data_IF_294230709321
#
_entry.id   IF_294230709321
#
_cell.length_a   1.000
_cell.length_b   1.000
_cell.length_c   1.000
_cell.angle_alpha   90.00
_cell.angle_beta   90.00
_cell.angle_gamma   90.00
#
_symmetry.space_group_name_H-M   'P 1'
#
loop_
_entity.id
_entity.type
_entity.pdbx_description
1 polymer ?
#
# COMPACT_ATOMS: atom_id res chain seq x y z
N UNK A 1 -28.91 4.44 21.28
CA UNK A 1 -28.11 4.90 22.21
C UNK A 1 -26.55 5.34 21.96
N UNK A 2 -26.10 6.23 22.77
CA UNK A 2 -24.17 6.21 22.29
C UNK A 2 -24.09 4.68 22.47
N UNK A 3 -24.25 4.34 23.64
CA UNK A 3 -23.79 2.51 24.04
C UNK A 3 -24.10 1.46 22.97
N UNK A 4 -25.48 1.61 22.21
CA UNK A 4 -25.53 1.03 21.27
C UNK A 4 -24.95 0.96 20.10
N UNK A 5 -24.44 2.12 19.84
CA UNK A 5 -23.95 2.44 18.60
C UNK A 5 -22.20 1.92 18.83
N UNK A 6 -21.80 2.29 19.90
CA UNK A 6 -20.61 1.52 20.12
C UNK A 6 -20.67 0.12 20.32
N UNK A 7 -21.72 -0.58 20.16
CA UNK A 7 -21.97 -1.30 20.74
C UNK A 7 -22.04 -2.36 19.14
N UNK A 8 -22.67 -1.61 17.91
CA UNK A 8 -22.62 -1.55 17.01
C UNK A 8 -21.09 -1.63 15.81
N UNK A 9 -20.34 -0.60 16.48
CA UNK A 9 -19.11 -0.72 15.79
C UNK A 9 -18.07 -1.78 16.34
N UNK A 10 -18.56 -2.14 17.47
CA UNK A 10 -17.75 -3.29 17.98
C UNK A 10 -17.97 -4.62 17.09
N UNK A 11 -19.44 -5.11 17.19
CA UNK A 11 -19.76 -5.88 16.47
C UNK A 11 -19.08 -6.27 15.00
N UNK A 12 -19.17 -4.61 14.01
CA UNK A 12 -18.35 -4.38 12.91
C UNK A 12 -17.22 -4.79 12.81
N UNK A 13 -16.30 -4.40 13.90
CA UNK A 13 -15.14 -4.81 14.34
C UNK A 13 -14.79 -6.05 13.95
N UNK A 14 -15.44 -7.45 14.63
CA UNK A 14 -15.01 -8.29 15.08
C UNK A 14 -15.90 -8.94 13.60
N UNK A 15 -16.48 -8.67 12.79
CA UNK A 15 -17.07 -9.25 11.86
C UNK A 15 -15.88 -8.95 10.62
N UNK A 16 -15.17 -7.68 10.62
CA UNK A 16 -14.12 -7.55 9.93
C UNK A 16 -12.76 -8.49 10.41
N UNK A 17 -12.69 -8.83 11.42
CA UNK A 17 -11.71 -9.90 11.63
C UNK A 17 -11.95 -10.93 10.91
N UNK A 18 -13.19 -11.34 10.81
CA UNK A 18 -13.57 -12.82 10.64
C UNK A 18 -13.58 -12.60 8.75
N UNK A 19 -13.53 -11.60 7.97
CA UNK A 19 -13.07 -12.16 7.00
C UNK A 19 -11.49 -12.47 6.45
N UNK A 20 -10.80 -12.50 7.54
CA UNK A 20 -9.54 -12.99 7.77
C UNK A 20 -9.32 -14.25 7.41
N UNK A 21 -10.40 -15.50 7.91
CA UNK A 21 -10.26 -16.51 7.10
C UNK A 21 -11.06 -17.01 6.34
N UNK A 22 -10.17 -18.05 5.41
CA UNK A 22 -11.62 -18.90 4.19
C UNK A 22 -12.81 -19.03 4.94
N UNK A 23 -12.91 -19.74 6.02
CA UNK A 23 -13.87 -20.84 6.55
C UNK A 23 -15.18 -19.60 7.00
N UNK A 24 -14.74 -18.29 7.52
CA UNK A 24 -15.84 -17.57 8.07
C UNK A 24 -15.96 -16.25 7.57
N UNK A 25 -15.30 -16.24 6.48
CA UNK A 25 -15.60 -14.84 5.48
C UNK A 25 -17.05 -14.94 5.16
N UNK A 26 -17.98 -15.78 4.14
CA UNK A 26 -19.71 -15.64 4.28
C UNK A 26 -20.00 -15.08 5.18
N UNK A 27 -19.91 -15.58 6.66
CA UNK A 27 -20.64 -15.22 7.55
C UNK A 27 -20.26 -13.63 8.05
N UNK A 28 -18.88 -13.57 8.44
CA UNK A 28 -18.13 -11.79 8.50
C UNK A 28 -19.09 -11.13 7.00
N UNK A 29 -19.33 -11.24 6.47
CA UNK A 29 -19.99 -10.61 4.84
C UNK A 29 -21.33 -10.31 5.28
N UNK A 30 -21.89 -11.44 5.52
CA UNK A 30 -23.41 -11.53 6.02
C UNK A 30 -23.67 -10.60 7.22
N UNK A 31 -23.09 -10.50 8.20
CA UNK A 31 -22.67 -9.95 9.36
C UNK A 31 -22.97 -8.50 8.52
N UNK A 32 -21.81 -8.02 7.81
CA UNK A 32 -21.62 -6.22 7.00
C UNK A 32 -22.92 -6.39 6.90
N UNK A 33 -23.23 -7.10 6.24
CA UNK A 33 -24.42 -6.77 5.56
C UNK A 33 -25.88 -6.42 6.10
N UNK A 34 -25.81 -7.30 7.13
CA UNK A 34 -27.09 -6.86 7.76
C UNK A 34 -26.98 -5.58 8.93
N UNK A 35 -25.75 -6.01 9.33
CA UNK A 35 -25.18 -3.86 10.22
C UNK A 35 -25.56 -3.01 8.97
N UNK A 36 -24.86 -3.05 7.73
CA UNK A 36 -25.51 -1.99 6.88
C UNK A 36 -26.71 -1.56 6.46
N UNK A 37 -27.87 -2.68 6.61
CA UNK A 37 -28.85 -2.59 5.87
C UNK A 37 -30.13 -2.22 7.51
N UNK A 38 -29.64 -2.28 8.32
CA UNK A 38 -30.36 -2.14 9.56
C UNK A 38 -29.50 -0.94 10.49
N UNK A 39 -28.66 -0.01 9.56
CA UNK A 39 -28.26 1.23 9.86
C UNK A 39 -30.03 2.62 9.65
N UNK A 40 -29.59 3.35 11.07
CA UNK A 40 -30.34 4.30 10.63
C UNK A 40 -29.85 5.57 9.99
N UNK A 41 -30.21 6.38 9.34
CA UNK A 41 -29.35 7.79 8.41
C UNK A 41 -29.06 8.97 9.49
N UNK A 42 -27.56 8.73 9.92
CA UNK A 42 -27.41 10.14 11.10
C UNK A 42 -26.14 9.50 11.85
N UNK A 43 -25.78 8.07 11.75
CA UNK A 43 -24.47 8.06 12.72
C UNK A 43 -22.80 8.20 11.94
N UNK A 44 -22.24 8.70 12.15
CA UNK A 44 -20.79 9.04 11.32
C UNK A 44 -19.65 8.17 11.87
N UNK A 45 -20.16 7.52 13.15
CA UNK A 45 -19.16 6.31 13.45
C UNK A 45 -19.19 5.42 12.60
N UNK A 46 -20.73 4.99 12.45
CA UNK A 46 -21.00 3.83 11.98
C UNK A 46 -20.63 3.94 10.94
N UNK A 47 -20.63 4.96 9.76
CA UNK A 47 -20.68 5.15 8.38
C UNK A 47 -19.37 4.84 8.32
N UNK A 48 -18.12 5.13 8.90
CA UNK A 48 -16.96 4.80 8.74
C UNK A 48 -16.41 3.35 9.23
N UNK A 49 -17.43 3.34 10.24
CA UNK A 49 -16.89 1.89 9.96
C UNK A 49 -17.32 0.75 9.08
N UNK A 50 -18.65 0.75 8.58
CA UNK A 50 -19.54 0.29 7.05
C UNK A 50 -17.97 0.39 6.18
N UNK A 51 -17.98 1.65 5.59
CA UNK A 51 -16.72 1.86 4.64
C UNK A 51 -16.11 1.31 5.04
N UNK A 52 -15.25 1.50 5.83
CA UNK A 52 -13.82 0.30 6.44
C UNK A 52 -14.36 -1.19 5.81
N UNK A 53 -15.18 -1.97 6.14
CA UNK A 53 -16.03 -3.04 6.08
C UNK A 53 -15.89 -3.10 4.57
N UNK A 54 -16.75 -2.57 3.60
CA UNK A 54 -16.75 -2.89 2.45
C UNK A 54 -15.38 -2.73 1.55
N UNK A 55 -14.61 -2.03 1.72
CA UNK A 55 -13.52 -1.59 1.17
C UNK A 55 -13.00 -3.52 1.46
N UNK A 56 -12.44 -3.74 3.04
CA UNK A 56 -12.26 -4.96 3.09
C UNK A 56 -12.51 -5.65 2.41
N UNK A 57 -13.77 -5.58 2.51
CA UNK A 57 -14.74 -7.15 1.78
C UNK A 57 -13.84 -7.33 0.21
N UNK A 58 -14.42 -6.12 -0.79
CA UNK A 58 -13.92 -6.07 -1.62
C UNK A 58 -11.96 -6.16 -2.02
N UNK A 59 -11.16 -6.07 -1.17
CA UNK A 59 -9.56 -6.49 -0.98
C UNK A 59 -9.36 -8.02 -0.95
N UNK A 60 -10.37 -8.46 -0.20
CA UNK A 60 -10.29 -9.83 0.09
C UNK A 60 -10.43 -10.48 -1.14
N UNK A 61 -11.68 -10.05 -1.56
CA UNK A 61 -12.49 -10.85 -3.28
C UNK A 61 -11.15 -10.96 -3.98
N UNK A 62 -11.00 -9.62 -4.12
CA UNK A 62 -9.64 -9.55 -5.02
C UNK A 62 -8.50 -10.73 -5.04
N UNK A 63 -8.15 -10.68 -4.08
CA UNK A 63 -7.14 -11.42 -3.38
C UNK A 63 -7.54 -12.82 -3.40
N UNK A 64 -8.58 -13.43 -2.86
CA UNK A 64 -8.25 -15.14 -2.20
C UNK A 64 -9.67 -15.55 -3.07
N UNK A 65 -10.46 -15.20 -4.00
CA UNK A 65 -11.68 -15.67 -4.36
C UNK A 65 -11.26 -15.27 -5.59
N UNK A 66 -10.31 -15.84 -6.58
CA UNK A 66 -10.36 -16.21 -8.01
C UNK A 66 -11.68 -17.48 -8.35
N UNK A 67 -12.57 -17.43 -9.04
CA UNK A 67 -13.50 -18.20 -9.49
C UNK A 67 -13.77 -19.07 -8.92
N UNK A 68 -13.40 -20.01 -8.08
CA UNK A 68 -13.70 -21.54 -7.10
C UNK A 68 -14.98 -21.31 -6.12
N UNK A 69 -15.43 -19.93 -5.60
CA UNK A 69 -16.83 -20.07 -4.91
C UNK A 69 -17.48 -18.61 -5.52
N UNK A 70 -18.47 -19.36 -6.14
CA UNK A 70 -19.81 -18.26 -6.90
C UNK A 70 -20.46 -17.68 -5.96
N UNK A 71 -20.94 -18.53 -4.50
CA UNK A 71 -20.97 -18.21 -3.71
C UNK A 71 -20.45 -17.10 -2.74
N UNK A 72 -19.59 -17.43 -2.43
CA UNK A 72 -18.49 -16.43 -1.38
C UNK A 72 -18.42 -14.87 -2.25
N UNK A 73 -18.73 -14.75 -3.61
CA UNK A 73 -18.32 -13.89 -4.50
C UNK A 73 -19.61 -13.08 -4.38
N UNK A 74 -20.71 -14.38 -4.66
CA UNK A 74 -21.91 -12.89 -4.72
C UNK A 74 -22.33 -12.80 -2.93
N UNK A 75 -22.43 -12.96 -2.07
CA UNK A 75 -22.13 -12.89 -0.88
C UNK A 75 -21.32 -11.97 -0.50
N UNK A 76 -20.24 -11.63 -1.11
CA UNK A 76 -19.18 -10.51 -0.14
C UNK A 76 -19.85 -8.93 -1.59
N UNK A 77 -19.82 -9.45 -2.82
CA UNK A 77 -20.40 -8.35 -3.56
C UNK A 77 -21.82 -7.78 -2.83
N UNK A 78 -22.72 -8.32 -2.47
CA UNK A 78 -24.17 -7.72 -1.78
C UNK A 78 -23.60 -7.26 -0.21
N UNK A 79 -22.68 -7.61 0.50
CA UNK A 79 -22.22 -6.71 1.66
C UNK A 79 -21.77 -5.48 1.01
N UNK A 80 -20.58 -5.40 0.08
CA UNK A 80 -19.99 -4.48 -0.54
C UNK A 80 -21.29 -3.14 -1.00
N UNK A 81 -22.67 -3.50 -1.19
CA UNK A 81 -23.29 -2.82 -2.15
C UNK A 81 -24.82 -2.39 -0.62
N UNK A 82 -24.36 -3.16 -0.19
CA UNK A 82 -24.88 -2.86 1.22
C UNK A 82 -24.28 -1.43 1.96
N UNK A 83 -23.00 -1.84 2.18
CA UNK A 83 -22.08 -0.42 2.65
C UNK A 83 -21.73 0.32 1.81
N UNK A 84 -22.24 0.40 0.40
CA UNK A 84 -22.60 1.84 -0.19
C UNK A 84 -23.28 2.34 -0.15
N UNK A 85 -24.91 2.21 0.01
CA UNK A 85 -25.89 2.58 -0.35
C UNK A 85 -25.95 3.44 1.27
N UNK A 86 -25.47 2.42 2.58
CA UNK A 86 -25.54 2.99 3.83
C UNK A 86 -24.34 4.30 4.25
N UNK A 87 -23.95 4.64 3.20
CA UNK A 87 -22.68 5.62 3.38
C UNK A 87 -22.53 6.68 2.35
N UNK A 88 -22.28 7.82 2.27
CA UNK A 88 -22.22 9.27 1.65
C UNK A 88 -20.79 9.25 1.45
N UNK A 89 -20.91 10.54 0.63
CA UNK A 89 -19.85 11.31 0.04
C UNK A 89 -18.88 10.61 -0.51
N UNK A 90 -17.35 11.01 -0.42
CA UNK A 90 -16.10 10.16 -0.73
C UNK A 90 -16.04 8.16 -0.81
N UNK A 91 -16.56 8.44 1.01
CA UNK A 91 -17.02 6.81 0.92
C UNK A 91 -17.65 5.87 0.37
N UNK A 92 -18.57 6.53 -0.30
CA UNK A 92 -19.35 6.23 -0.97
C UNK A 92 -18.63 6.09 -2.40
N UNK A 93 -18.24 6.82 -3.08
CA UNK A 93 -17.79 6.86 -4.60
C UNK A 93 -16.49 5.94 -4.18
N UNK A 94 -15.82 5.37 -3.59
CA UNK A 94 -14.68 4.54 -3.09
C UNK A 94 -15.22 3.23 -3.26
N UNK A 95 -16.68 2.92 -2.82
CA UNK A 95 -16.88 1.83 -2.63
C UNK A 95 -17.67 1.33 -4.17
N UNK A 96 -18.32 2.36 -4.84
CA UNK A 96 -18.54 2.64 -6.37
C UNK A 96 -17.41 1.81 -7.40
N UNK A 97 -15.89 2.67 -6.73
CA UNK A 97 -15.26 2.24 -7.96
C UNK A 97 -14.67 0.74 -7.69
N UNK A 98 -14.82 0.47 -6.33
CA UNK A 98 -14.35 -0.85 -5.67
C UNK A 98 -15.66 -1.82 -6.47
N UNK A 99 -16.50 -1.77 -6.53
CA UNK A 99 -17.48 -2.63 -7.19
C UNK A 99 -17.03 -2.76 -8.56
N UNK A 100 -17.17 -1.40 -9.16
CA UNK A 100 -16.40 -1.82 -10.40
C UNK A 100 -15.17 -2.59 -10.92
N UNK A 101 -14.02 -2.36 -10.11
CA UNK A 101 -12.89 -3.19 -10.47
C UNK A 101 -13.32 -4.62 -10.16
N UNK A 102 -14.10 -4.93 -9.65
CA UNK A 102 -14.50 -6.45 -9.25
C UNK A 102 -15.26 -7.10 -10.42
N UNK A 103 -16.36 -6.15 -10.84
CA UNK A 103 -17.46 -6.71 -12.10
C UNK A 103 -16.21 -6.92 -13.26
N UNK A 104 -14.71 -6.12 -13.75
CA UNK A 104 -13.77 -6.19 -13.99
C UNK A 104 -13.42 -7.43 -14.25
N UNK A 105 -12.53 -7.82 -13.34
CA UNK A 105 -11.93 -8.93 -12.41
C UNK A 105 -12.82 -10.08 -12.98
N UNK A 106 -14.23 -10.00 -12.67
CA UNK A 106 -15.32 -11.01 -12.95
C UNK A 106 -15.22 -11.38 -14.26
N UNK A 107 -15.07 -10.43 -15.37
CA UNK A 107 -15.04 -10.26 -16.47
C UNK A 107 -13.90 -11.32 -17.28
N UNK A 108 -12.91 -10.26 -16.68
CA UNK A 108 -11.81 -11.26 -17.11
C UNK A 108 -11.16 -12.49 -16.47
N UNK A 109 -11.86 -13.03 -15.63
CA UNK A 109 -11.57 -14.71 -15.21
C UNK A 109 -12.62 -15.82 -15.64
N UNK A 110 -13.36 -15.00 -15.93
CA UNK A 110 -14.63 -15.80 -17.01
C UNK A 110 -14.36 -15.71 -18.60
N UNK A 111 -13.58 -14.90 -18.90
CA UNK A 111 -12.97 -14.98 -20.57
C UNK A 111 -11.72 -15.92 -20.56
N UNK A 112 -10.93 -15.96 -19.60
CA UNK A 112 -9.70 -17.10 -19.48
C UNK A 112 -9.96 -18.39 -19.97
N UNK A 113 -8.53 -18.61 -20.84
CA UNK A 113 -9.11 -19.79 -21.25
C UNK A 113 -9.36 -21.22 -20.08
N UNK A 114 -10.14 -21.94 -20.20
CA UNK A 114 -10.15 -23.13 -18.67
C UNK A 114 -8.90 -23.95 -19.70
N UNK A 115 -8.01 -23.64 -18.73
CA UNK A 115 -6.95 -24.94 -18.89
C UNK A 115 -7.70 -26.46 -18.76
N UNK A 116 -7.23 -27.42 -19.69
CA UNK A 116 -8.03 -28.48 -19.18
C UNK A 116 -7.25 -29.43 -17.97
N UNK A 117 -8.70 -29.94 -17.53
CA UNK A 117 -8.72 -30.89 -16.30
C UNK A 117 -7.71 -31.88 -16.33
N UNK A 118 -6.17 -32.12 -16.67
CA UNK A 118 -5.59 -33.51 -16.70
C UNK A 118 -4.27 -33.23 -15.88
N UNK A 119 -4.86 -32.79 -14.47
CA UNK A 119 -3.80 -32.64 -13.52
C UNK A 119 -4.49 -33.67 -12.51
N UNK A 120 -4.08 -34.84 -12.16
CA UNK A 120 -4.68 -36.00 -11.26
C UNK A 120 -5.00 -35.34 -9.88
N UNK A 121 -6.56 -35.95 -9.20
CA UNK A 121 -6.48 -34.94 -7.82
C UNK A 121 -6.13 -36.13 -6.92
N UNK A 122 -4.82 -36.02 -6.69
CA UNK A 122 -5.07 -36.80 -4.87
C UNK A 122 -5.41 -36.59 -3.68
N UNK A 123 -6.46 -37.25 -3.25
CA UNK A 123 -6.90 -36.98 -2.23
C UNK A 123 -5.88 -36.92 -1.07
N UNK A 124 -6.21 -36.07 0.06
CA UNK A 124 -5.32 -35.96 1.60
C UNK A 124 -6.08 -36.99 2.36
N UNK A 125 -5.06 -38.18 2.56
CA UNK A 125 -6.07 -38.71 4.16
C UNK A 125 -3.97 -39.33 4.61
N UNK A 126 -4.04 -38.67 5.83
CA UNK A 126 -3.11 -39.31 6.59
C UNK A 126 -1.60 -38.96 6.64
N UNK A 127 -0.94 -38.67 7.38
CA UNK A 127 -0.77 -38.52 8.63
C UNK A 127 0.84 -38.65 8.75
N UNK A 128 1.50 -37.05 9.61
CA UNK A 128 2.26 -37.23 10.04
C UNK A 128 3.45 -36.99 9.44
N UNK A 129 4.58 -36.39 10.11
CA UNK A 129 6.18 -36.48 9.90
C UNK A 129 6.60 -36.15 8.22
N UNK A 130 7.21 -35.50 7.86
CA UNK A 130 8.67 -34.98 7.10
C UNK A 130 8.66 -34.54 5.71
N UNK A 131 9.10 -33.21 6.02
CA UNK A 131 9.80 -32.27 4.15
C UNK A 131 8.65 -31.48 3.88
N UNK A 132 9.26 -30.04 4.09
CA UNK A 132 9.02 -29.10 3.44
C UNK A 132 9.50 -29.37 2.14
N UNK A 133 9.48 -29.58 1.00
CA UNK A 133 10.45 -28.79 -0.45
C UNK A 133 9.42 -28.92 -1.65
N UNK A 134 8.33 -27.92 -1.98
CA UNK A 134 7.32 -28.52 -3.28
C UNK A 134 6.81 -27.43 -3.25
N UNK A 135 6.21 -26.62 -2.02
CA UNK A 135 4.50 -25.44 -1.98
C UNK A 135 5.42 -24.29 -2.22
N UNK A 136 7.29 -23.96 -2.35
CA UNK A 136 7.01 -22.82 -2.55
C UNK A 136 7.72 -22.29 -4.27
N UNK A 137 7.49 -22.95 -4.88
CA UNK A 137 7.78 -23.35 -6.06
C UNK A 137 6.73 -22.67 -7.20
N UNK A 138 5.13 -23.19 -6.88
CA UNK A 138 4.38 -22.54 -7.34
C UNK A 138 4.01 -21.17 -7.05
N UNK A 139 4.45 -21.19 -6.36
CA UNK A 139 3.57 -19.75 -5.33
C UNK A 139 5.01 -18.47 -5.64
N UNK A 140 6.27 -19.18 -5.79
CA UNK A 140 7.33 -18.27 -5.99
C UNK A 140 7.11 -17.97 -7.97
N UNK A 141 6.92 -18.78 -8.34
CA UNK A 141 6.75 -19.01 -9.65
C UNK A 141 5.44 -17.92 -10.33
N UNK A 142 4.10 -17.79 -9.38
CA UNK A 142 3.47 -16.84 -9.84
C UNK A 142 3.61 -15.56 -9.79
N UNK A 143 4.66 -15.25 -8.17
CA UNK A 143 5.46 -14.37 -7.73
C UNK A 143 5.90 -13.41 -8.83
N UNK A 144 7.12 -14.73 -9.73
CA UNK A 144 7.81 -14.09 -10.53
C UNK A 144 7.09 -13.55 -11.91
N UNK A 145 5.98 -14.35 -12.26
CA UNK A 145 5.22 -13.77 -13.55
C UNK A 145 4.80 -12.20 -13.22
N UNK A 146 4.46 -12.28 -11.92
CA UNK A 146 3.25 -11.01 -11.73
C UNK A 146 4.31 -9.86 -11.53
N UNK A 147 5.75 -10.43 -10.81
CA UNK A 147 6.65 -9.16 -10.30
C UNK A 147 6.79 -8.90 -11.88
N UNK A 148 7.46 -9.70 -13.28
CA UNK A 148 8.15 -10.01 -14.14
C UNK A 148 6.80 -8.60 -15.21
N UNK A 149 5.13 -9.43 -14.85
CA UNK A 149 4.70 -8.56 -15.73
C UNK A 149 4.38 -7.10 -15.10
N UNK A 150 4.90 -6.55 -13.81
CA UNK A 150 4.50 -5.60 -13.11
C UNK A 150 6.14 -4.99 -13.08
N UNK A 151 7.12 -5.49 -14.27
CA UNK A 151 8.59 -5.04 -14.37
C UNK A 151 8.07 -4.22 -15.67
N UNK A 152 7.79 -5.08 -16.61
CA UNK A 152 7.23 -4.53 -18.03
C UNK A 152 6.65 -3.87 -17.74
N UNK A 153 5.22 -3.54 -17.22
CA UNK A 153 4.69 -1.99 -17.29
C UNK A 153 5.42 -1.08 -16.62
N UNK A 154 6.07 -0.92 -15.61
CA UNK A 154 7.11 -0.25 -14.95
C UNK A 154 8.38 0.21 -15.81
N UNK A 155 8.43 -0.57 -16.65
CA UNK A 155 9.68 -0.34 -17.69
C UNK A 155 9.06 0.34 -19.06
N UNK A 156 8.23 0.00 -19.54
CA UNK A 156 6.77 0.97 -20.50
C UNK A 156 6.49 2.22 -19.32
N UNK A 157 6.24 2.60 -18.35
CA UNK A 157 6.52 4.37 -17.26
C UNK A 157 7.54 4.46 -17.18
N UNK A 158 8.60 3.82 -17.07
CA UNK A 158 10.38 4.14 -17.37
C UNK A 158 10.46 5.06 -18.37
N UNK A 159 10.41 3.95 -19.67
CA UNK A 159 10.65 4.21 -21.24
C UNK A 159 10.07 5.71 -21.38
N UNK A 160 8.24 5.92 -20.84
CA UNK A 160 7.49 7.06 -21.18
C UNK A 160 8.19 8.02 -20.43
N UNK A 161 8.38 8.08 -19.12
CA UNK A 161 9.37 9.08 -18.41
C UNK A 161 10.53 9.60 -18.80
N UNK A 162 11.47 8.90 -19.16
CA UNK A 162 12.72 9.34 -20.32
C UNK A 162 12.14 9.96 -21.22
N UNK A 163 11.59 9.53 -22.00
CA UNK A 163 11.12 10.65 -23.39
C UNK A 163 10.33 11.78 -23.11
N UNK A 164 9.77 11.65 -22.02
CA UNK A 164 9.65 13.57 -21.50
C UNK A 164 10.18 13.90 -20.75
N UNK A 165 11.61 13.32 -20.62
CA UNK A 165 12.67 14.37 -20.38
C UNK A 165 13.82 14.71 -21.57
N UNK A 166 13.40 13.99 -22.85
CA UNK A 166 13.90 14.52 -23.57
C UNK A 166 13.71 16.12 -24.54
N UNK A 167 12.28 16.93 -23.96
CA UNK A 167 11.52 17.87 -25.10
C UNK A 167 11.53 18.87 -24.12
N UNK A 168 12.22 18.82 -23.14
CA UNK A 168 12.27 19.66 -21.56
C UNK A 168 13.39 20.56 -21.67
N UNK A 169 14.91 19.60 -21.89
CA UNK A 169 15.46 20.53 -22.21
C UNK A 169 16.37 21.68 -23.12
N UNK A 170 15.17 22.51 -22.80
CA UNK A 170 14.60 24.00 -23.41
C UNK A 170 15.20 24.61 -22.21
N UNK A 171 14.83 25.08 -20.89
CA UNK A 171 14.98 25.82 -19.98
C UNK A 171 14.89 25.38 -19.04
N UNK A 172 15.63 24.57 -18.01
CA UNK A 172 16.19 24.54 -17.03
C UNK A 172 17.39 25.19 -16.22
N UNK A 173 17.99 26.42 -16.32
CA UNK A 173 18.39 26.76 -15.51
C UNK A 173 19.73 26.28 -14.54
N UNK A 174 20.72 26.26 -14.27
CA UNK A 174 21.85 25.15 -13.62
C UNK A 174 21.31 26.08 -12.32
N UNK A 175 20.69 25.11 -11.51
CA UNK A 175 20.41 24.76 -9.77
C UNK A 175 21.67 25.25 -9.40
N UNK A 176 22.06 26.79 -9.08
CA UNK A 176 23.64 27.57 -8.73
C UNK A 176 23.73 27.21 -6.93
N UNK A 177 24.37 26.18 -7.07
CA UNK A 177 24.89 26.22 -5.38
C UNK A 177 24.35 26.33 -4.09
N UNK A 178 23.69 25.37 -3.78
CA UNK A 178 22.88 25.73 -2.83
C UNK A 178 24.01 25.41 -1.35
N UNK A 179 24.06 26.41 -0.92
CA UNK A 179 25.59 26.29 0.62
C UNK A 179 24.94 25.49 1.42
N UNK A 180 25.90 24.71 1.93
CA UNK A 180 25.04 23.84 2.94
C UNK A 180 25.45 23.82 4.67
N UNK A 181 25.98 24.90 4.98
CA UNK A 181 26.17 25.34 5.68
C UNK A 181 25.25 25.30 7.21
N UNK A 182 24.20 25.47 6.61
CA UNK A 182 23.14 25.17 7.55
C UNK A 182 22.33 23.80 8.46
N UNK A 183 22.73 22.63 7.70
CA UNK A 183 23.10 21.32 7.91
C UNK A 183 24.15 21.30 9.04
N UNK A 184 23.06 20.90 9.86
CA UNK A 184 24.03 20.13 11.82
C UNK A 184 24.69 19.23 11.32
N UNK A 185 25.87 19.29 10.71
CA UNK A 185 26.99 18.27 10.64
C UNK A 185 27.72 17.88 12.29
N UNK A 186 27.36 16.46 12.23
CA UNK A 186 28.01 16.43 13.76
C UNK A 186 28.16 14.43 13.70
N UNK A 187 29.05 13.84 14.67
CA UNK A 187 29.36 12.62 14.69
C UNK A 187 27.61 12.22 14.65
N UNK A 188 27.67 10.70 14.29
CA UNK A 188 26.75 9.88 14.37
C UNK A 188 26.48 9.59 16.08
N UNK A 189 25.02 9.62 16.81
CA UNK A 189 25.03 9.36 18.51
C UNK A 189 25.34 7.62 18.70
N UNK A 190 25.56 7.59 19.55
CA UNK A 190 25.99 5.99 20.28
C UNK A 190 24.43 4.77 19.59
N UNK A 191 22.95 5.84 19.86
CA UNK A 191 22.05 4.95 19.41
C UNK A 191 21.80 4.79 17.78
N UNK A 192 22.84 5.66 16.97
CA UNK A 192 22.29 6.06 15.75
C UNK A 192 23.73 5.20 15.10
N UNK A 193 24.24 4.59 15.79
CA UNK A 193 25.61 4.11 15.26
C UNK A 193 24.71 2.43 14.87
N UNK A 194 25.21 1.94 13.36
CA UNK A 194 24.47 0.88 13.02
C UNK A 194 23.04 0.77 12.43
N UNK A 195 22.47 2.71 12.54
CA UNK A 195 21.04 2.23 11.57
C UNK A 195 21.50 3.06 10.51
N UNK A 196 20.71 2.13 9.31
CA UNK A 196 21.15 2.29 8.07
C UNK A 196 20.74 4.04 7.34
N UNK A 197 21.56 4.34 6.38
CA UNK A 197 21.39 5.63 5.76
C UNK A 197 20.30 5.31 4.33
N UNK A 198 19.60 6.08 4.28
CA UNK A 198 17.88 5.65 3.68
C UNK A 198 18.65 5.88 2.12
N UNK A 199 19.80 7.00 1.63
CA UNK A 199 20.43 6.60 0.18
C UNK A 199 21.46 6.06 -0.41
N UNK A 200 22.41 5.63 0.65
CA UNK A 200 23.54 4.58 0.02
C UNK A 200 23.10 3.43 1.06
N UNK A 201 21.91 2.73 1.61
CA UNK A 201 21.72 1.89 2.64
C UNK A 201 22.76 1.17 3.62
N UNK A 202 23.84 2.01 3.62
CA UNK A 202 24.59 1.34 4.26
C UNK A 202 24.75 1.92 6.02
N UNK A 203 25.22 1.34 6.82
CA UNK A 203 25.14 1.86 8.23
C UNK A 203 25.86 2.77 8.60
N UNK A 204 26.13 3.97 9.56
CA UNK A 204 26.71 4.55 10.41
C UNK A 204 27.45 4.45 10.98
N UNK A 205 28.99 4.20 10.82
CA UNK A 205 30.09 4.11 11.55
C UNK A 205 30.64 5.43 12.89
N UNK A 206 31.39 4.65 13.61
CA UNK A 206 31.42 6.02 14.79
C UNK A 206 32.20 7.00 14.51
N UNK A 207 33.26 6.82 13.24
CA UNK A 207 33.98 8.21 12.79
C UNK A 207 33.54 8.40 12.01
N UNK A 208 31.85 8.65 11.61
CA UNK A 208 31.86 9.10 9.62
C UNK A 208 30.94 10.26 10.69
N UNK A 209 31.06 11.30 9.43
CA UNK A 209 30.08 12.57 9.24
C UNK A 209 28.73 11.96 9.11
N UNK A 210 27.92 12.01 10.21
CA UNK A 210 26.31 12.38 9.67
C UNK A 210 25.53 13.69 9.75
N UNK A 211 24.52 14.13 8.92
CA UNK A 211 23.89 15.21 8.71
C UNK A 211 22.44 15.01 9.03
N UNK A 212 22.13 15.98 10.16
CA UNK A 212 20.94 15.59 10.41
C UNK A 212 19.87 16.84 9.44
N UNK A 213 18.69 16.74 9.28
CA UNK A 213 17.58 17.81 8.25
C UNK A 213 17.26 18.10 9.39
N UNK A 214 16.72 20.06 9.08
CA UNK A 214 16.03 20.60 9.42
C UNK A 214 14.71 20.49 10.08
N UNK A 215 14.21 19.36 8.87
CA UNK A 215 12.68 19.26 8.86
C UNK A 215 12.32 18.12 10.13
N UNK A 216 13.57 17.59 10.76
CA UNK A 216 13.33 16.52 11.65
C UNK A 216 14.74 15.98 12.57
N UNK A 217 14.96 16.16 13.59
CA UNK A 217 16.24 15.53 14.29
C UNK A 217 16.31 13.71 13.99
N UNK A 218 15.35 13.49 13.56
CA UNK A 218 15.75 11.59 12.78
C UNK A 218 15.79 11.78 11.75
N UNK A 219 15.47 12.90 11.06
CA UNK A 219 16.39 12.46 9.56
C UNK A 219 18.07 12.87 9.56
N UNK A 220 18.67 11.76 9.66
CA UNK A 220 20.28 11.51 9.28
C UNK A 220 20.26 10.89 8.22
N UNK A 221 21.21 11.71 7.46
CA UNK A 221 21.90 10.77 6.19
C UNK A 221 23.90 11.39 6.63
N UNK A 222 24.64 10.24 5.91
CA UNK A 222 25.89 10.40 5.52
C UNK A 222 26.27 11.86 4.93
N UNK A 223 27.35 13.12 5.38
CA UNK A 223 27.49 13.85 4.59
C UNK A 223 27.82 14.12 2.83
N UNK A 224 28.25 12.97 2.64
CA UNK A 224 28.33 12.89 1.22
C UNK A 224 26.99 12.44 0.24
N UNK A 225 26.46 11.53 1.24
CA UNK A 225 25.09 11.17 0.21
C UNK A 225 24.53 12.53 0.40
N UNK A 226 23.59 13.20 1.30
CA UNK A 226 22.96 14.10 1.52
C UNK A 226 23.31 15.76 0.63
N UNK A 227 24.82 15.43 0.45
CA UNK A 227 25.32 16.73 -0.29
C UNK A 227 25.39 16.40 -1.94
N UNK A 228 25.16 14.99 -2.51
CA UNK A 228 24.95 14.04 -3.78
C UNK A 228 23.45 14.69 -4.04
N UNK A 229 22.57 14.58 -3.43
CA UNK A 229 21.27 14.59 -3.09
C UNK A 229 20.75 16.39 -3.25
N UNK A 230 21.24 17.16 -2.62
CA UNK A 230 20.83 18.27 -2.79
C UNK A 230 21.82 19.50 -3.69
N UNK A 231 22.45 18.19 -4.14
CA UNK A 231 23.05 19.06 -5.82
C UNK A 231 21.92 18.64 -6.68
N UNK A 232 21.45 17.79 -6.79
CA UNK A 232 20.11 17.82 -7.45
C UNK A 232 18.83 18.28 -7.04
N UNK A 233 18.06 18.28 -5.59
CA UNK A 233 17.10 18.39 -5.45
C UNK A 233 17.24 19.46 -3.71
N UNK A 234 16.09 20.37 -3.75
CA UNK A 234 16.37 20.90 -2.45
C UNK A 234 15.50 20.72 -1.28
N UNK A 235 15.07 18.86 -1.64
CA UNK A 235 14.17 18.62 -0.63
C UNK A 235 14.82 17.36 0.32
N UNK A 236 14.12 17.32 1.22
CA UNK A 236 14.83 15.83 2.46
C UNK A 236 14.78 14.75 1.60
N UNK A 237 15.44 13.95 1.65
CA UNK A 237 15.16 12.47 1.13
C UNK A 237 13.92 11.45 1.43
N UNK A 238 13.58 11.70 2.72
CA UNK A 238 12.71 11.02 3.96
C UNK A 238 11.52 11.35 3.81
N UNK A 239 10.89 12.69 3.45
CA UNK A 239 9.77 13.45 3.91
C UNK A 239 9.58 14.24 2.64
N UNK A 240 10.49 14.78 1.95
CA UNK A 240 10.19 15.60 1.16
C UNK A 240 10.04 16.97 1.14
N UNK A 241 9.86 17.39 2.42
CA UNK A 241 10.15 18.78 2.82
C UNK A 241 10.99 19.51 2.23
N UNK A 242 10.69 20.52 1.67
CA UNK A 242 11.60 22.12 0.80
C UNK A 242 12.76 22.70 1.87
N UNK A 243 13.88 22.77 1.72
CA UNK A 243 14.53 22.87 2.80
C UNK A 243 14.29 24.78 2.80
N UNK A 244 14.35 25.69 3.65
CA UNK A 244 13.69 26.72 3.94
C UNK A 244 14.75 27.39 2.87
N UNK A 245 14.49 28.26 2.48
CA UNK A 245 15.34 29.17 1.03
C UNK A 245 16.10 30.12 2.14
N UNK A 246 16.31 30.45 3.04
CA UNK A 246 17.26 30.98 3.67
C UNK A 246 18.59 30.44 4.31
N UNK A 247 18.77 29.44 3.29
CA UNK A 247 20.43 28.53 3.61
C UNK A 247 20.97 28.98 2.19
N UNK A 248 20.69 30.47 1.84
CA UNK A 248 21.13 30.71 0.31
C UNK A 248 21.66 32.31 -0.21
N UNK A 249 21.40 32.93 0.42
CA UNK A 249 21.25 34.37 0.29
C UNK A 249 23.11 34.82 1.17
N UNK A 250 24.01 34.78 0.53
CA UNK A 250 24.86 35.96 1.01
C UNK A 250 24.29 37.63 0.25
N UNK A 251 23.73 38.07 1.54
CA UNK A 251 23.59 39.80 1.41
C UNK A 251 25.23 39.99 1.36
N UNK A 252 25.68 40.39 0.44
CA UNK A 252 26.76 41.30 0.17
C UNK A 252 25.94 42.82 -1.24
N UNK A 253 25.68 43.28 -0.33
CA UNK A 253 25.67 44.51 -1.35
C UNK A 253 25.21 44.76 -2.88
#
# INVERSE_FOLDING_TARGET
>A
SRADDDARARALDGAIEALGKRSTFSDGARAIERAARARDEGDARVSVALARAGRRVATTLKSRYGDARAEAWDVGVRAIEACRDAVGGSDREALVAALATLAETREATATAPREDETAPKTKTKTKDETMDENVDGVVNEALRLILAARRRSLESLVDGLERDFDESEGSRAAASTVSVEALRYRKPRDDEVGMKCSICFDCYATDEVVVAMPCSASHVFHERCVKEWLARDDSCPLCRSSLPVWLGRPQYS
#
